data_IF_457707160933
#
_entry.id   IF_457707160933
#
_cell.length_a   1.000
_cell.length_b   1.000
_cell.length_c   1.000
_cell.angle_alpha   90.00
_cell.angle_beta   90.00
_cell.angle_gamma   90.00
#
_symmetry.space_group_name_H-M   'P 1'
#
loop_
_entity.id
_entity.type
_entity.pdbx_description
1 polymer ?
#
# COMPACT_ATOMS: atom_id res chain seq x y z
N UNK A 1 -20.78 -9.18 -9.77
CA UNK A 1 -19.40 -9.14 -9.29
C UNK A 1 -18.87 -7.80 -9.67
N UNK A 2 -19.00 -7.17 -10.67
CA UNK A 2 -18.41 -5.08 -10.35
C UNK A 2 -18.67 -4.57 -9.09
N UNK A 3 -19.55 -5.13 -8.67
CA UNK A 3 -20.05 -4.17 -7.05
C UNK A 3 -18.77 -4.44 -6.42
N UNK A 4 -18.88 -5.26 -5.87
CA UNK A 4 -17.66 -6.47 -5.02
C UNK A 4 -16.33 -6.05 -5.67
N UNK A 5 -15.90 -5.84 -6.90
CA UNK A 5 -14.84 -5.69 -6.96
C UNK A 5 -14.07 -4.27 -7.05
N UNK A 6 -15.67 -3.43 -7.26
CA UNK A 6 -15.09 -2.23 -7.10
C UNK A 6 -14.87 -1.60 -5.61
N UNK A 7 -15.68 -2.35 -4.84
CA UNK A 7 -15.86 -2.05 -3.18
C UNK A 7 -14.57 -1.93 -2.86
N UNK A 8 -13.46 -3.24 -3.06
CA UNK A 8 -12.24 -3.75 -3.37
C UNK A 8 -11.08 -2.61 -3.57
N UNK A 9 -11.33 -2.36 -4.60
CA UNK A 9 -10.67 -1.38 -5.23
C UNK A 9 -10.72 0.08 -4.12
N UNK A 10 -12.24 0.14 -4.29
CA UNK A 10 -12.34 1.41 -3.22
C UNK A 10 -11.74 1.51 -2.06
N UNK A 11 -11.18 0.18 -1.21
CA UNK A 11 -10.79 -0.15 -0.15
C UNK A 11 -9.44 0.38 -0.67
N UNK A 12 -8.89 -0.60 -1.13
CA UNK A 12 -7.44 0.18 -2.16
C UNK A 12 -6.84 1.28 -2.31
N UNK A 13 -7.53 2.19 -2.52
CA UNK A 13 -7.64 3.54 -2.69
C UNK A 13 -7.90 4.31 -1.30
N UNK A 14 -7.89 3.46 -0.47
CA UNK A 14 -8.61 4.18 0.98
C UNK A 14 -7.15 3.81 1.68
N UNK A 15 -6.81 2.55 2.08
CA UNK A 15 -5.54 2.17 2.27
C UNK A 15 -4.07 3.18 1.70
N UNK A 16 -3.94 3.06 0.46
CA UNK A 16 -3.29 4.21 -0.19
C UNK A 16 -3.25 5.42 0.49
N UNK A 17 -4.24 5.96 0.14
CA UNK A 17 -4.52 7.34 1.36
C UNK A 17 -4.18 7.19 2.56
N UNK A 18 -4.38 6.41 3.27
CA UNK A 18 -3.97 5.89 4.49
C UNK A 18 -2.31 6.50 4.80
N UNK A 19 -2.10 5.68 3.60
CA UNK A 19 -0.29 5.53 3.45
C UNK A 19 0.60 6.97 3.32
N UNK A 20 0.31 7.25 2.35
CA UNK A 20 0.62 8.59 1.64
C UNK A 20 -0.03 9.78 2.63
N UNK A 21 -1.02 9.92 3.40
CA UNK A 21 -1.95 10.77 4.02
C UNK A 21 -1.27 11.08 5.11
N UNK A 22 -1.01 9.61 5.65
CA UNK A 22 -0.25 9.43 7.12
C UNK A 22 0.96 9.85 7.14
N UNK A 23 1.84 9.88 6.14
CA UNK A 23 3.03 9.91 6.36
C UNK A 23 3.16 11.95 5.98
N UNK A 24 1.99 12.33 5.23
CA UNK A 24 2.35 13.76 4.77
C UNK A 24 2.10 14.62 6.26
N UNK A 25 0.91 13.67 6.81
CA UNK A 25 0.46 14.41 8.41
C UNK A 25 1.73 14.57 9.38
N UNK A 26 2.67 13.53 9.18
CA UNK A 26 3.70 13.36 9.94
C UNK A 26 5.24 14.37 9.53
N UNK A 27 5.11 14.94 8.42
CA UNK A 27 6.19 15.52 7.73
C UNK A 27 7.34 16.55 8.78
N UNK A 28 6.27 17.13 9.81
CA UNK A 28 7.23 18.01 10.54
C UNK A 28 7.71 17.46 11.88
N UNK A 29 7.54 16.08 12.35
CA UNK A 29 7.48 15.58 13.16
C UNK A 29 7.94 13.97 12.97
N UNK A 30 9.05 13.25 12.07
CA UNK A 30 8.49 12.12 11.31
C UNK A 30 8.57 11.12 12.44
N UNK A 31 7.34 9.86 11.60
CA UNK A 31 7.26 8.92 12.64
C UNK A 31 6.35 7.79 11.98
N UNK A 32 6.47 6.40 12.68
CA UNK A 32 5.14 5.62 11.75
C UNK A 32 4.22 5.59 12.66
N UNK A 33 2.96 6.17 12.24
CA UNK A 33 1.76 6.52 12.37
C UNK A 33 1.08 5.04 12.68
N UNK A 34 0.27 5.02 13.16
CA UNK A 34 -0.66 4.09 13.40
C UNK A 34 -1.65 3.64 12.04
N UNK A 35 -2.26 4.88 11.66
CA UNK A 35 -2.71 5.15 10.50
C UNK A 35 -1.69 4.34 8.99
N UNK A 36 -0.63 4.65 9.24
CA UNK A 36 0.06 4.17 8.07
C UNK A 36 0.50 3.04 7.94
N UNK A 37 0.61 2.12 9.19
CA UNK A 37 0.70 0.67 9.75
C UNK A 37 -0.82 -0.18 9.00
N UNK A 38 -1.75 0.39 9.53
CA UNK A 38 -2.60 -0.28 8.72
C UNK A 38 -3.32 0.16 7.45
N UNK A 39 -3.23 1.27 7.20
CA UNK A 39 -3.02 1.73 5.62
C UNK A 39 -2.29 0.33 4.47
N UNK A 40 -0.66 0.17 5.00
CA UNK A 40 0.10 -0.58 4.26
C UNK A 40 -0.70 -2.07 4.43
N UNK A 41 -1.15 -2.43 5.48
CA UNK A 41 -2.32 -4.17 5.48
C UNK A 41 -3.38 -3.64 4.84
N UNK A 42 -3.92 -3.22 4.75
CA UNK A 42 -5.43 -2.58 3.64
C UNK A 42 -4.65 -3.05 3.01
N UNK A 43 -3.83 -2.11 2.22
CA UNK A 43 -3.35 -2.08 1.08
C UNK A 43 -2.70 -2.93 -0.05
N UNK A 44 -1.57 -3.92 0.98
CA UNK A 44 -1.46 -5.13 0.34
C UNK A 44 -2.94 -6.18 0.41
N UNK A 45 -3.33 -6.34 1.30
CA UNK A 45 -4.62 -7.49 1.44
C UNK A 45 -5.29 -7.20 0.11
N UNK A 46 -6.01 -5.87 0.71
CA UNK A 46 -6.85 -5.41 -0.90
C UNK A 46 -6.32 -6.08 -2.32
N UNK A 47 -5.08 -5.24 -2.50
CA UNK A 47 -4.30 -5.71 -4.05
C UNK A 47 -4.05 -7.10 -4.19
N UNK A 48 -4.38 -8.10 -3.11
CA UNK A 48 -4.23 -9.66 -3.77
C UNK A 48 -5.80 -10.02 -4.10
N UNK A 49 -6.64 -9.34 -2.92
CA UNK A 49 -7.68 -9.26 -3.80
C UNK A 49 -8.35 -9.30 -4.83
N UNK A 50 -8.09 -7.85 -5.33
CA UNK A 50 -8.16 -7.27 -6.56
C UNK A 50 -7.65 -8.01 -7.89
N UNK A 51 -6.67 -8.64 -7.84
CA UNK A 51 -5.57 -9.16 -8.52
C UNK A 51 -6.57 -10.82 -8.27
N UNK A 52 -6.58 -11.47 -7.69
CA UNK A 52 -7.02 -13.11 -7.59
C UNK A 52 -8.28 -12.52 -7.96
N UNK A 53 -9.56 -11.75 -7.68
CA UNK A 53 -10.67 -11.58 -8.60
C UNK A 53 -10.51 -11.41 -9.63
N UNK A 54 -9.75 -10.26 -10.29
CA UNK A 54 -9.93 -9.82 -11.60
C UNK A 54 -9.42 -11.40 -12.43
N UNK A 55 -8.50 -11.98 -12.09
CA UNK A 55 -7.66 -13.07 -12.83
C UNK A 55 -9.00 -14.42 -12.33
N UNK A 56 -9.21 -14.65 -11.34
CA UNK A 56 -10.23 -15.66 -11.35
C UNK A 56 -12.11 -15.38 -11.78
N UNK A 57 -12.44 -14.68 -12.10
CA UNK A 57 -14.01 -14.26 -12.21
C UNK A 57 -13.54 -13.73 -13.98
N UNK A 58 -14.50 -14.94 -14.84
CA UNK A 58 -14.60 -14.53 -16.11
C UNK A 58 -14.91 -13.09 -16.84
N UNK A 59 -16.13 -13.22 -15.64
CA UNK A 59 -16.94 -12.16 -16.50
C UNK A 59 -16.71 -10.03 -15.86
N UNK A 60 -15.41 -10.21 -15.43
CA UNK A 60 -14.50 -8.49 -15.29
C UNK A 60 -13.89 -8.67 -16.64
N UNK A 61 -13.78 -9.41 -17.50
CA UNK A 61 -12.94 -9.37 -18.27
C UNK A 61 -11.70 -8.29 -18.38
N UNK A 62 -10.84 -8.92 -17.22
CA UNK A 62 -9.26 -7.95 -16.84
C UNK A 62 -8.59 -8.63 -18.04
N UNK A 63 -7.64 -7.74 -18.52
CA UNK A 63 -6.23 -8.08 -19.04
C UNK A 63 -5.23 -7.32 -18.28
N UNK A 64 -4.49 -7.94 -17.52
CA UNK A 64 -3.84 -7.50 -16.33
C UNK A 64 -1.65 -8.14 -16.75
N UNK A 65 -1.47 -6.75 -16.66
CA UNK A 65 0.09 -6.66 -16.83
C UNK A 65 0.78 -7.37 -15.75
N UNK A 66 1.11 -8.37 -15.64
CA UNK A 66 1.59 -9.63 -14.49
C UNK A 66 3.05 -8.68 -14.13
N UNK A 67 4.06 -8.02 -15.16
CA UNK A 67 5.14 -6.92 -14.98
C UNK A 67 4.82 -5.85 -13.50
N UNK A 68 3.92 -5.37 -14.10
CA UNK A 68 3.23 -4.55 -13.12
C UNK A 68 3.01 -4.86 -11.89
N UNK A 69 1.95 -5.68 -11.47
CA UNK A 69 1.78 -6.50 -10.69
C UNK A 69 2.41 -7.17 -9.78
N UNK A 70 3.50 -7.66 -10.00
CA UNK A 70 4.42 -7.81 -9.85
C UNK A 70 5.52 -7.44 -8.85
N UNK A 71 5.72 -5.90 -9.66
CA UNK A 71 6.43 -4.46 -9.11
C UNK A 71 5.78 -3.78 -8.31
N UNK A 72 4.74 -3.93 -8.16
CA UNK A 72 3.43 -3.25 -7.13
C UNK A 72 3.47 -4.29 -5.64
N UNK A 73 3.62 -5.70 -5.99
CA UNK A 73 3.51 -6.51 -4.87
C UNK A 73 4.71 -6.43 -3.81
N UNK A 74 5.78 -6.73 -4.77
CA UNK A 74 7.69 -6.30 -4.37
C UNK A 74 7.23 -5.15 -3.17
N UNK A 75 6.67 -3.67 -3.78
CA UNK A 75 6.58 -2.86 -3.39
C UNK A 75 6.07 -2.52 -1.78
N UNK A 76 4.73 -2.94 -1.84
CA UNK A 76 3.36 -3.38 -1.01
C UNK A 76 4.20 -4.29 0.19
N UNK A 77 5.20 -5.01 0.04
CA UNK A 77 5.59 -6.18 0.20
C UNK A 77 6.72 -5.26 1.70
N UNK A 78 7.23 -4.29 1.02
CA UNK A 78 8.33 -3.58 1.29
C UNK A 78 7.89 -2.42 2.28
N UNK A 79 6.76 -1.80 1.62
CA UNK A 79 6.08 -0.93 2.73
C UNK A 79 5.78 -1.08 4.16
N UNK A 80 5.19 -2.58 3.64
CA UNK A 80 4.17 -3.38 5.01
C UNK A 80 5.42 -3.35 5.89
N UNK A 81 6.51 -4.35 5.55
CA UNK A 81 7.62 -4.56 6.32
C UNK A 81 8.05 -3.72 7.10
N UNK A 82 8.16 -2.62 6.48
CA UNK A 82 9.42 -0.79 6.69
C UNK A 82 8.03 -0.51 7.76
N UNK A 83 6.72 -0.50 7.52
CA UNK A 83 6.07 0.10 8.37
C UNK A 83 5.61 -0.57 10.00
N UNK A 84 5.81 -2.12 10.03
CA UNK A 84 5.92 -2.92 11.03
C UNK A 84 7.00 -2.60 11.66
N UNK A 85 8.06 -3.06 10.85
CA UNK A 85 9.66 -3.38 11.75
C UNK A 85 9.62 -1.71 12.48
N UNK A 86 9.39 -0.49 11.75
CA UNK A 86 9.37 0.92 12.19
C UNK A 86 8.43 0.88 13.13
N UNK A 87 7.30 0.65 12.88
CA UNK A 87 6.26 0.91 14.99
C UNK A 87 6.70 0.11 15.70
N UNK A 88 7.37 -0.75 15.55
CA UNK A 88 7.67 -2.15 16.48
C UNK A 88 9.21 -1.85 17.34
N UNK A 89 9.70 -0.70 16.56
CA UNK A 89 11.53 -0.42 17.14
C UNK A 89 10.68 1.22 17.65
N UNK A 90 9.90 1.93 17.09
CA UNK A 90 9.03 3.31 17.84
C UNK A 90 8.39 2.42 19.24
N UNK A 91 7.77 1.54 19.17
CA UNK A 91 7.00 1.14 20.89
C UNK A 91 8.23 1.06 21.72
N UNK A 92 9.56 0.74 21.21
CA UNK A 92 10.91 -0.03 22.27
C UNK A 92 11.67 1.08 22.47
N UNK A 93 11.56 2.59 22.25
CA UNK A 93 12.14 3.89 22.27
C UNK A 93 13.02 4.03 21.39
N UNK A 94 13.07 3.06 20.22
CA UNK A 94 14.28 2.43 19.08
C UNK A 94 13.71 3.86 17.59
N UNK A 95 12.90 4.11 17.59
CA UNK A 95 12.01 4.87 16.65
C UNK A 95 13.26 5.68 15.64
N UNK A 96 13.10 5.47 14.42
CA UNK A 96 14.04 6.00 13.41
C UNK A 96 13.35 7.19 12.59
N UNK A 97 13.21 7.83 12.37
CA UNK A 97 12.23 8.79 11.57
C UNK A 97 12.76 8.46 9.84
N UNK A 98 13.77 8.54 9.74
CA UNK A 98 13.86 7.97 8.48
C UNK A 98 13.20 6.65 7.53
N UNK A 99 12.40 5.64 8.67
CA UNK A 99 11.55 4.61 8.39
C UNK A 99 10.11 5.05 7.69
N UNK A 100 9.87 6.60 8.58
CA UNK A 100 8.64 6.97 7.45
C UNK A 100 8.63 8.12 6.46
N UNK A 101 9.81 8.22 5.83
CA UNK A 101 10.29 8.48 4.67
C UNK A 101 10.03 7.26 3.59
N UNK A 102 10.65 6.20 4.40
CA UNK A 102 10.86 4.86 3.03
C UNK A 102 9.39 5.00 3.28
N UNK A 103 8.85 4.08 4.34
CA UNK A 103 7.51 3.92 4.18
C UNK A 103 6.36 5.14 3.18
N UNK A 104 6.51 6.15 3.45
CA UNK A 104 5.66 7.44 2.96
C UNK A 104 6.49 7.30 1.26
N UNK A 105 7.89 7.33 0.97
CA UNK A 105 8.38 7.64 -0.02
C UNK A 105 7.94 6.30 -1.21
N UNK A 106 7.69 4.82 -0.92
CA UNK A 106 7.92 3.81 -1.31
C UNK A 106 6.27 4.02 -1.51
N UNK A 107 5.06 4.50 -0.87
CA UNK A 107 3.87 3.81 -1.27
C UNK A 107 3.68 4.89 -2.30
N UNK A 108 4.49 6.44 -2.16
CA UNK A 108 4.39 7.31 -3.24
C UNK A 108 4.62 6.93 -5.05
N UNK A 109 6.09 6.17 -5.14
CA UNK A 109 6.29 5.50 -5.69
C UNK A 109 5.49 4.58 -6.47
N UNK A 110 4.98 3.50 -4.98
CA UNK A 110 3.95 2.08 -5.90
C UNK A 110 3.10 2.87 -6.82
N UNK A 111 2.20 4.06 -6.20
CA UNK A 111 0.65 4.67 -6.61
C UNK A 111 1.74 5.59 -8.16
N UNK A 112 2.61 6.09 -8.53
CA UNK A 112 3.47 6.22 -9.89
C UNK A 112 3.47 5.45 -10.50
N UNK A 113 4.23 4.36 -10.18
CA UNK A 113 3.94 3.06 -10.95
C UNK A 113 2.27 2.78 -11.53
N UNK A 114 1.31 2.78 -10.56
CA UNK A 114 0.25 2.28 -10.73
C UNK A 114 -0.41 2.68 -11.69
N UNK A 115 -0.18 4.10 -11.99
CA UNK A 115 -1.05 5.56 -12.62
C UNK A 115 0.48 5.65 -14.02
N UNK A 116 1.09 5.74 -13.52
CA UNK A 116 2.43 5.66 -15.51
C UNK A 116 3.13 4.97 -15.95
N UNK A 117 2.63 3.77 -15.34
CA UNK A 117 3.47 2.21 -16.43
C UNK A 117 2.26 2.43 -17.50
N UNK A 118 2.54 2.23 -18.60
CA UNK A 118 1.96 2.15 -19.62
C UNK A 118 2.59 0.71 -20.81
#
# INVERSE_FOLDING_TARGET
MSVLYNIFVAVHLLGMAAIVGGYLSVLNAPRISEVMVWGARIQLLSGLVIVGMGESIASLDKDYDNAKIGVKLLIALAVVAVAEIGRARQKRGEGNPNLAHVVGGLAIVNTLIAVLWT
#
